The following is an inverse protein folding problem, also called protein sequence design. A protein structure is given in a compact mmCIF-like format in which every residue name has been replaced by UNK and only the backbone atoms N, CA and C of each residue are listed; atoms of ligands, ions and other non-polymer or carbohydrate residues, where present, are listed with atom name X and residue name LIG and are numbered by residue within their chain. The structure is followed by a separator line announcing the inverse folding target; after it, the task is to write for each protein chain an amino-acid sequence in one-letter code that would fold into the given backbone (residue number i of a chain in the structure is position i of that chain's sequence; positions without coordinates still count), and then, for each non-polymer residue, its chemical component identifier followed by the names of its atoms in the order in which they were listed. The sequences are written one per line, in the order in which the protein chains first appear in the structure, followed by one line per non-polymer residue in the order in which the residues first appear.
data_IF_396015223822
#
_entry.id   IF_396015223822
#
_cell.length_a   1.000
_cell.length_b   1.000
_cell.length_c   1.000
_cell.angle_alpha   90.00
_cell.angle_beta   90.00
_cell.angle_gamma   90.00
#
_symmetry.space_group_name_H-M   'P 1'
#
loop_
_entity.id
_entity.type
_entity.pdbx_description
1 polymer ?
#
# COMPACT_ATOMS: atom_id res chain seq x y z
N UNK A 1 -40.20 41.07 -8.38
CA UNK A 1 -39.18 39.88 -8.95
C UNK A 1 -38.67 39.39 -7.20
N UNK A 2 -38.92 38.79 -6.65
CA UNK A 2 -39.17 37.05 -6.63
C UNK A 2 -38.12 36.06 -5.57
N UNK A 3 -39.08 36.67 -4.03
CA UNK A 3 -38.36 36.16 -2.64
C UNK A 3 -39.13 35.47 -2.31
N UNK A 4 -38.61 34.38 -2.49
CA UNK A 4 -38.96 32.71 -2.26
C UNK A 4 -38.00 31.89 -2.32
N UNK A 5 -36.32 32.32 -2.05
CA UNK A 5 -35.78 30.66 -2.05
C UNK A 5 -36.17 30.19 -1.02
N UNK A 6 -36.57 28.81 -1.29
CA UNK A 6 -36.58 27.44 -0.30
C UNK A 6 -35.14 27.44 0.09
N UNK A 7 -35.44 27.09 1.60
CA UNK A 7 -34.36 26.55 2.87
C UNK A 7 -33.33 25.74 1.93
N UNK A 8 -33.40 24.50 0.89
CA UNK A 8 -33.14 23.87 0.11
C UNK A 8 -32.12 24.44 -0.47
N UNK A 9 -32.55 25.65 -1.88
CA UNK A 9 -31.78 26.52 -2.53
C UNK A 9 -30.42 27.35 -1.53
N UNK A 10 -30.74 27.28 -0.26
CA UNK A 10 -29.97 28.47 0.40
C UNK A 10 -28.87 27.62 1.02
N UNK A 11 -29.28 26.21 1.54
CA UNK A 11 -28.65 25.33 1.87
C UNK A 11 -27.67 24.61 0.89
N UNK A 12 -28.27 24.43 -0.51
CA UNK A 12 -27.38 23.91 -1.45
C UNK A 12 -26.52 24.86 -2.07
N UNK A 13 -26.68 26.51 -1.62
CA UNK A 13 -25.90 27.88 -1.91
C UNK A 13 -24.65 27.59 -1.19
N UNK A 14 -25.03 27.50 0.27
CA UNK A 14 -23.85 27.32 1.34
C UNK A 14 -23.11 26.13 1.51
N UNK A 15 -23.75 24.46 0.79
CA UNK A 15 -22.77 23.52 0.56
C UNK A 15 -21.96 24.23 -0.62
N UNK A 16 -22.24 24.44 -1.64
CA UNK A 16 -21.46 24.97 -2.65
C UNK A 16 -20.03 25.73 -2.54
N UNK A 17 -20.93 26.86 -1.56
CA UNK A 17 -19.81 27.60 -1.30
C UNK A 17 -18.35 27.29 -0.48
N UNK A 18 -18.92 26.14 0.35
CA UNK A 18 -18.28 25.43 1.37
C UNK A 18 -17.44 24.53 0.39
N UNK A 19 -17.53 24.44 -0.80
CA UNK A 19 -16.91 23.19 -1.74
C UNK A 19 -15.85 24.32 -2.15
N UNK A 20 -16.62 25.29 -3.09
CA UNK A 20 -15.75 26.16 -3.79
C UNK A 20 -14.20 26.96 -2.88
N UNK A 21 -14.45 26.84 -1.27
CA UNK A 21 -13.91 27.31 -0.44
C UNK A 21 -12.67 26.08 0.01
N UNK A 22 -13.10 24.83 0.32
CA UNK A 22 -12.36 23.48 -0.15
C UNK A 22 -11.38 23.42 -1.33
N UNK A 23 -12.27 23.51 -2.31
CA UNK A 23 -11.00 23.29 -3.62
C UNK A 23 -9.86 24.54 -3.66
N UNK A 24 -10.21 25.98 -3.02
CA UNK A 24 -9.10 27.12 -3.10
C UNK A 24 -8.30 26.85 -2.58
N UNK A 25 -8.62 26.20 -1.18
CA UNK A 25 -7.71 25.98 0.11
C UNK A 25 -6.84 24.55 -0.30
N UNK A 26 -7.22 23.27 -0.95
CA UNK A 26 -6.25 22.57 -1.43
C UNK A 26 -5.42 22.95 -2.76
N UNK A 27 -5.91 23.71 -3.99
CA UNK A 27 -5.14 24.52 -4.85
C UNK A 27 -3.84 24.94 -4.25
N UNK A 28 -4.17 25.67 -3.20
CA UNK A 28 -2.99 26.77 -2.88
C UNK A 28 -2.27 25.49 -2.01
N UNK A 29 -2.45 24.50 -1.28
CA UNK A 29 -1.77 23.45 -0.49
C UNK A 29 -0.65 22.98 -1.70
N UNK A 30 -1.76 22.37 -2.83
CA UNK A 30 -0.88 21.46 -4.07
C UNK A 30 0.02 22.14 -4.19
N UNK A 31 -0.43 23.21 -4.61
CA UNK A 31 1.00 24.38 -5.22
C UNK A 31 2.45 24.32 -4.27
N UNK A 32 1.69 24.63 -3.07
CA UNK A 32 3.43 24.41 -2.00
C UNK A 32 3.88 22.95 -2.25
N UNK A 33 3.30 21.89 -2.25
CA UNK A 33 3.45 20.57 -2.26
C UNK A 33 4.81 20.12 -3.10
N UNK A 34 5.87 19.45 -2.68
CA UNK A 34 7.21 19.11 -3.78
C UNK A 34 6.97 17.63 -3.98
N UNK A 35 6.36 17.35 -5.31
CA UNK A 35 6.53 16.39 -5.68
C UNK A 35 7.98 15.74 -5.79
N UNK A 36 7.96 14.29 -5.87
CA UNK A 36 9.15 13.76 -6.06
C UNK A 36 8.69 12.23 -6.40
N UNK A 37 9.21 11.81 -7.40
CA UNK A 37 9.40 10.90 -8.52
C UNK A 37 11.18 9.55 -8.10
N UNK A 38 10.79 8.64 -7.25
CA UNK A 38 11.39 8.01 -7.16
C UNK A 38 11.28 7.21 -8.51
N UNK A 39 12.35 6.75 -9.15
CA UNK A 39 12.87 6.01 -10.25
C UNK A 39 14.34 4.82 -10.24
N UNK A 40 14.00 3.74 -11.01
CA UNK A 40 14.92 2.76 -10.71
C UNK A 40 13.86 1.37 -11.10
N UNK A 41 14.74 0.76 -11.50
CA UNK A 41 14.55 -1.05 -12.25
C UNK A 41 13.30 -2.04 -11.02
N UNK A 42 12.64 -2.40 -11.54
CA UNK A 42 12.16 -3.30 -10.71
C UNK A 42 13.13 -4.12 -9.70
N UNK A 43 11.99 -4.53 -8.27
CA UNK A 43 12.67 -5.10 -6.92
C UNK A 43 13.84 -4.06 -6.76
N UNK A 44 14.70 -3.00 -6.99
CA UNK A 44 15.45 -1.92 -6.63
C UNK A 44 15.42 -1.62 -5.17
N UNK A 45 14.02 -1.81 -4.25
CA UNK A 45 13.85 -1.18 -3.40
C UNK A 45 13.57 0.67 -3.18
N UNK A 46 12.31 1.10 -3.65
CA UNK A 46 12.02 2.30 -3.96
C UNK A 46 10.97 2.21 -2.92
N UNK A 47 10.11 0.86 -3.10
CA UNK A 47 9.25 0.91 -1.60
C UNK A 47 9.41 0.40 -0.57
N UNK A 48 11.16 0.16 -0.40
CA UNK A 48 11.67 -0.03 0.98
C UNK A 48 12.17 1.56 1.49
N UNK A 49 12.58 2.39 0.94
CA UNK A 49 13.05 3.62 0.66
C UNK A 49 11.62 4.79 1.50
N UNK A 50 10.54 4.67 0.45
CA UNK A 50 9.34 5.10 0.86
C UNK A 50 9.07 4.72 2.43
N UNK A 51 9.13 3.46 2.25
CA UNK A 51 8.76 3.10 4.04
C UNK A 51 9.55 3.65 5.13
N UNK A 52 10.78 3.93 4.73
CA UNK A 52 11.60 4.45 5.82
C UNK A 52 11.39 5.89 5.84
N UNK A 53 11.37 6.32 4.58
CA UNK A 53 10.54 7.72 5.05
C UNK A 53 9.24 7.74 6.18
N UNK A 54 8.73 6.82 5.71
CA UNK A 54 7.51 7.22 6.32
C UNK A 54 8.01 7.09 8.31
N UNK A 55 8.76 5.58 8.54
CA UNK A 55 9.19 5.64 9.84
C UNK A 55 9.99 7.17 10.14
N UNK A 56 10.67 7.58 9.51
CA UNK A 56 11.39 9.26 10.26
C UNK A 56 10.82 10.15 10.51
N UNK A 57 9.69 10.35 9.13
CA UNK A 57 9.10 11.54 8.99
C UNK A 57 7.24 11.48 9.05
N UNK A 58 6.60 10.73 9.27
CA UNK A 58 5.05 10.30 9.31
C UNK A 58 4.79 9.31 10.36
N UNK A 59 5.46 9.46 11.70
CA UNK A 59 5.14 8.54 12.89
C UNK A 59 4.93 7.23 12.84
N UNK A 60 5.52 6.46 11.56
CA UNK A 60 5.39 5.01 11.41
C UNK A 60 4.11 4.69 10.65
N UNK A 61 4.20 3.53 11.05
CA UNK A 61 2.86 2.69 10.93
C UNK A 61 1.87 2.36 12.13
N UNK A 62 0.65 2.44 11.48
CA UNK A 62 -0.55 2.19 12.95
C UNK A 62 -0.62 0.48 12.23
N UNK A 63 -0.84 0.21 14.30
CA UNK A 63 -1.23 -1.12 13.92
C UNK A 63 -2.06 -2.08 13.16
N UNK A 64 -3.32 -1.46 13.05
CA UNK A 64 -4.01 -1.84 11.81
C UNK A 64 -2.98 -2.06 10.40
N UNK A 65 -2.33 -1.35 9.88
CA UNK A 65 -0.90 -1.42 8.81
C UNK A 65 -0.41 -2.61 9.26
N UNK A 66 -0.01 -2.62 10.05
CA UNK A 66 0.87 -3.64 10.75
C UNK A 66 0.21 -5.23 10.76
N UNK A 67 -0.94 -5.43 10.67
CA UNK A 67 -1.77 -6.31 11.08
C UNK A 67 -2.01 -6.53 9.98
N UNK A 68 -2.52 -6.12 8.75
CA UNK A 68 -2.14 -6.09 7.24
C UNK A 68 -1.10 -6.60 6.74
N UNK A 69 0.20 -6.06 7.18
CA UNK A 69 1.09 -6.61 6.55
C UNK A 69 1.64 -7.86 6.82
N UNK A 70 1.26 -8.50 8.34
CA UNK A 70 1.45 -9.79 8.93
C UNK A 70 1.11 -11.07 8.14
N UNK A 71 -0.06 -10.58 6.89
CA UNK A 71 -0.44 -11.36 6.26
C UNK A 71 0.47 -11.82 4.99
N UNK A 72 0.69 -10.50 4.80
CA UNK A 72 1.73 -10.39 3.71
C UNK A 72 3.06 -11.20 3.75
N UNK A 73 3.88 -11.23 5.10
CA UNK A 73 4.75 -12.07 5.50
C UNK A 73 4.26 -13.14 6.10
N UNK A 74 3.51 -13.94 6.04
CA UNK A 74 3.15 -15.35 5.86
C UNK A 74 2.94 -16.10 4.43
N UNK A 75 2.36 -14.81 3.54
CA UNK A 75 2.25 -15.39 1.54
C UNK A 75 3.24 -15.63 1.39
N UNK A 76 4.44 -14.77 1.55
CA UNK A 76 5.60 -14.22 0.92
C UNK A 76 6.22 -15.68 1.71
N UNK A 77 6.57 -16.12 3.22
CA UNK A 77 7.56 -17.27 3.58
C UNK A 77 6.65 -18.77 2.96
N UNK A 78 5.48 -18.79 2.75
CA UNK A 78 4.95 -19.83 2.38
C UNK A 78 5.37 -19.92 0.38
N UNK A 79 5.22 -18.87 -0.03
CA UNK A 79 6.14 -18.91 -1.45
C UNK A 79 7.03 -18.82 -1.08
N UNK A 80 8.00 -18.33 -1.02
CA UNK A 80 9.43 -18.53 -1.10
C UNK A 80 9.92 -20.19 -0.82
N UNK A 81 9.27 -20.82 0.36
CA UNK A 81 9.79 -22.35 0.60
C UNK A 81 9.31 -23.03 -0.66
N UNK A 82 8.01 -22.65 -1.26
CA UNK A 82 7.40 -23.61 -2.30
C UNK A 82 8.33 -23.30 -3.39
N UNK A 83 8.75 -21.97 -3.82
CA UNK A 83 9.84 -22.01 -4.87
C UNK A 83 11.09 -22.57 -4.68
N UNK A 84 11.59 -22.68 -3.50
CA UNK A 84 12.82 -23.21 -2.83
C UNK A 84 12.68 -24.73 -3.53
N UNK A 85 11.78 -25.22 -2.80
CA UNK A 85 11.35 -27.22 -2.68
C UNK A 85 10.98 -27.18 -4.34
N UNK A 86 10.45 -26.67 -5.31
CA UNK A 86 10.66 -26.30 -6.51
C UNK A 86 12.02 -26.39 -7.16
N UNK A 87 13.22 -25.56 -6.73
CA UNK A 87 13.69 -25.31 -7.37
C UNK A 87 15.21 -26.78 -6.90
N UNK A 88 14.83 -26.90 -5.55
CA UNK A 88 15.25 -28.39 -5.54
C UNK A 88 14.83 -29.51 -5.99
N UNK A 89 13.68 -29.92 -7.08
CA UNK A 89 12.95 -30.71 -7.69
C UNK A 89 13.99 -30.53 -8.63
N UNK A 90 13.82 -29.08 -9.61
CA UNK A 90 14.58 -29.06 -11.01
C UNK A 90 16.46 -28.81 -11.03
N UNK A 91 16.81 -28.84 -9.72
CA UNK A 91 18.21 -29.10 -9.33
C UNK A 91 18.74 -29.95 -9.89
N UNK A 92 17.76 -31.13 -8.88
CA UNK A 92 18.33 -33.06 -8.38
C UNK A 92 18.76 -32.80 -6.78
N UNK A 93 18.54 -31.66 -6.14
CA UNK A 93 18.96 -31.08 -5.09
C UNK A 93 18.32 -31.92 -3.76
N UNK A 94 19.31 -33.12 -3.35
CA UNK A 94 18.24 -34.07 -2.27
C UNK A 94 18.19 -33.42 -0.85
N UNK A 95 17.34 -33.65 -0.41
CA UNK A 95 17.25 -33.32 1.12
C UNK A 95 18.21 -33.90 2.12
N UNK A 96 18.51 -33.20 3.16
CA UNK A 96 19.70 -33.76 4.09
C UNK A 96 19.12 -35.10 5.05
N UNK A 97 17.94 -35.05 5.04
CA UNK A 97 16.84 -35.79 5.83
C UNK A 97 16.00 -36.70 5.11
N UNK A 98 16.07 -37.53 4.14
CA UNK A 98 15.02 -38.47 3.35
C UNK A 98 14.04 -38.12 3.54
N UNK A 99 13.23 -38.36 4.91
CA UNK A 99 11.77 -38.66 5.56
C UNK A 99 11.00 -37.30 5.14
N UNK A 100 12.29 -36.15 4.67
CA UNK A 100 11.06 -34.95 4.10
C UNK A 100 10.77 -34.32 2.85
N UNK A 101 11.24 -35.56 1.91
CA UNK A 101 10.98 -36.02 0.94
C UNK A 101 9.09 -36.84 0.23
N UNK A 102 9.35 -37.41 1.25
CA UNK A 102 8.28 -37.94 1.21
C UNK A 102 6.40 -37.03 1.37
N UNK A 103 6.56 -35.88 2.11
CA UNK A 103 5.98 -34.61 2.75
C UNK A 103 5.63 -33.80 1.21
N UNK A 104 7.08 -33.77 0.04
CA UNK A 104 6.73 -33.00 -0.44
C UNK A 104 5.91 -33.54 -1.82
N UNK A 105 4.97 -34.62 -2.00
CA UNK A 105 4.63 -34.58 -3.03
C UNK A 105 3.09 -34.29 -3.13
N UNK A 106 2.81 -33.12 -2.11
CA UNK A 106 1.22 -33.10 -1.72
C UNK A 106 1.07 -31.86 -2.77
N UNK A 107 0.24 -32.15 -4.19
CA UNK A 107 -0.32 -31.24 -5.34
C UNK A 107 -1.25 -30.38 -4.31
#
# INVERSE_FOLDING_TARGET
MGLCQSDEEKTGFEKSKAIDKQIKQGAATDERTVKLLLLGAGECGKSTVLKQMRILHNNGFTEDEMTQQKRVVYNNTVTAIHQLIKAMQQYQIKYSSPDREVSSSFS
#
